data_IF_319459268473
#
_entry.id   IF_319459268473
#
_cell.length_a   1.000
_cell.length_b   1.000
_cell.length_c   1.000
_cell.angle_alpha   90.00
_cell.angle_beta   90.00
_cell.angle_gamma   90.00
#
_symmetry.space_group_name_H-M   'P 1'
#
loop_
_entity.id
_entity.type
_entity.pdbx_description
1 polymer ?
#
# COMPACT_ATOMS: atom_id res chain seq x y z
N UNK A 1 8.61 20.78 21.65
CA UNK A 1 8.75 20.98 20.36
C UNK A 1 8.15 19.88 19.45
N UNK A 2 7.21 19.79 18.63
CA UNK A 2 6.57 18.57 17.88
C UNK A 2 7.83 17.98 16.53
N UNK A 3 8.13 17.33 16.64
CA UNK A 3 9.30 16.73 15.37
C UNK A 3 8.37 16.78 13.92
N UNK A 4 8.80 18.03 13.23
CA UNK A 4 8.00 18.30 11.82
C UNK A 4 7.56 16.68 11.38
N UNK A 5 8.62 16.05 11.01
CA UNK A 5 8.57 14.48 10.76
C UNK A 5 7.75 13.05 11.58
N UNK A 6 7.70 13.53 12.76
CA UNK A 6 6.62 12.88 13.25
C UNK A 6 4.90 13.56 12.76
N UNK A 7 4.67 14.89 12.56
CA UNK A 7 3.82 14.84 11.81
C UNK A 7 3.44 14.76 10.23
N UNK A 8 4.44 14.91 9.69
CA UNK A 8 4.38 14.22 8.38
C UNK A 8 3.60 12.45 8.10
N UNK A 9 4.84 11.60 9.13
CA UNK A 9 4.29 10.45 9.32
C UNK A 9 2.61 10.17 10.13
N UNK A 10 2.32 10.67 11.01
CA UNK A 10 1.03 10.77 11.72
C UNK A 10 -0.34 11.10 10.03
N UNK A 11 0.43 12.17 9.57
CA UNK A 11 -0.87 12.69 7.87
C UNK A 11 -0.47 11.25 6.97
N UNK A 12 0.42 10.81 6.95
CA UNK A 12 0.87 9.16 5.70
C UNK A 12 -0.51 7.79 6.57
N UNK A 13 -0.33 8.21 7.95
CA UNK A 13 -0.91 7.17 8.74
C UNK A 13 -2.43 7.30 8.46
N UNK A 14 -2.80 8.76 8.84
CA UNK A 14 -4.25 8.93 8.87
C UNK A 14 -4.89 9.30 6.99
N UNK A 15 -3.97 9.28 5.96
CA UNK A 15 -4.32 9.09 4.68
C UNK A 15 -4.50 7.27 5.15
N UNK A 16 -3.96 6.69 4.96
CA UNK A 16 -3.92 5.27 4.83
C UNK A 16 -4.84 4.61 5.66
N UNK A 17 -5.52 5.36 6.59
CA UNK A 17 -7.02 4.92 7.51
C UNK A 17 -7.93 5.59 6.75
N UNK A 18 -8.05 6.90 6.25
CA UNK A 18 -9.21 6.80 5.00
C UNK A 18 -9.15 6.19 3.45
N UNK A 19 -8.31 5.81 3.41
CA UNK A 19 -7.95 4.57 2.28
C UNK A 19 -8.29 3.21 2.09
N UNK A 20 -8.09 2.93 3.67
CA UNK A 20 -8.50 1.71 4.43
C UNK A 20 -10.36 1.59 4.49
N UNK A 21 -10.81 3.18 5.18
CA UNK A 21 -12.44 3.18 4.95
C UNK A 21 -12.83 2.88 3.63
N UNK A 22 -12.54 3.27 2.80
CA UNK A 22 -12.79 4.17 1.14
C UNK A 22 -12.56 2.28 0.29
N UNK A 23 -11.41 1.30 0.78
CA UNK A 23 -11.50 0.21 0.54
C UNK A 23 -12.31 -0.59 1.09
N UNK A 24 -12.74 -0.89 2.29
CA UNK A 24 -13.19 -1.74 2.60
C UNK A 24 -14.98 -1.40 2.35
N UNK A 25 -15.33 -0.35 2.48
CA UNK A 25 -16.75 0.34 1.84
C UNK A 25 -17.37 -0.24 0.04
N UNK A 26 -16.10 0.51 -0.46
CA UNK A 26 -16.38 0.66 -1.99
C UNK A 26 -15.33 -0.32 -2.86
N UNK A 27 -14.16 -1.00 -2.49
CA UNK A 27 -12.97 -1.87 -2.96
C UNK A 27 -11.99 -0.86 -3.96
N UNK A 28 -12.40 -0.16 -3.44
CA UNK A 28 -11.15 1.33 -4.67
C UNK A 28 -10.70 1.66 -3.58
N UNK A 29 -9.60 2.78 -3.83
CA UNK A 29 -8.85 3.63 -3.26
C UNK A 29 -9.21 4.76 -4.53
N UNK A 30 -9.56 6.07 -3.92
CA UNK A 30 -9.33 7.37 -4.72
C UNK A 30 -8.24 8.12 -4.79
N UNK A 31 -8.30 8.66 -5.92
CA UNK A 31 -7.50 9.53 -6.26
C UNK A 31 -7.08 10.88 -5.95
N UNK A 32 -8.65 11.02 -5.81
CA UNK A 32 -8.73 12.32 -4.87
C UNK A 32 -8.44 12.30 -3.42
N UNK A 33 -7.66 11.20 -2.56
CA UNK A 33 -7.02 10.73 -1.63
C UNK A 33 -5.61 11.09 -1.74
N UNK A 34 -5.21 10.46 -2.95
CA UNK A 34 -3.71 9.91 -3.56
C UNK A 34 -2.98 11.02 -3.64
N UNK A 35 -3.54 11.85 -4.80
CA UNK A 35 -3.03 12.84 -5.16
C UNK A 35 -2.65 14.34 -4.27
N UNK A 36 -3.69 14.71 -3.27
CA UNK A 36 -3.43 15.82 -2.12
C UNK A 36 -2.34 14.87 -1.13
N UNK A 37 -2.08 13.12 -0.71
CA UNK A 37 -1.16 13.15 -0.45
C UNK A 37 0.32 13.13 -0.64
N UNK A 38 0.15 13.29 -2.41
CA UNK A 38 1.37 13.27 -2.58
C UNK A 38 1.74 15.03 -3.33
N UNK A 39 0.94 15.45 -3.24
CA UNK A 39 1.11 17.22 -3.51
C UNK A 39 1.51 17.65 -1.89
N UNK A 40 1.08 17.32 -1.12
CA UNK A 40 1.00 17.83 0.36
C UNK A 40 2.84 17.27 0.80
N UNK A 41 3.17 16.66 0.64
CA UNK A 41 4.18 15.71 0.92
C UNK A 41 5.05 16.59 -0.12
N UNK A 42 4.82 16.30 -1.01
CA UNK A 42 6.57 17.68 -1.87
C UNK A 42 6.41 19.05 -1.37
N UNK A 43 5.09 19.41 -0.84
CA UNK A 43 5.11 21.27 -0.70
C UNK A 43 5.82 20.99 0.71
N UNK A 44 5.22 20.05 2.16
CA UNK A 44 5.75 20.12 2.85
C UNK A 44 7.13 20.07 3.64
N UNK A 45 7.68 18.93 2.68
CA UNK A 45 9.32 18.65 2.59
C UNK A 45 10.27 19.31 1.79
N UNK A 46 9.73 20.36 1.09
CA UNK A 46 10.12 21.45 0.18
C UNK A 46 10.35 22.51 1.57
N UNK A 47 9.31 22.73 1.95
CA UNK A 47 9.10 23.53 3.06
C UNK A 47 10.15 23.27 4.27
N UNK A 48 10.20 22.10 4.79
CA UNK A 48 10.95 22.11 5.95
C UNK A 48 12.17 21.95 5.62
N UNK A 49 12.37 21.16 4.66
CA UNK A 49 13.89 20.86 4.49
C UNK A 49 14.25 21.60 2.83
N UNK A 50 14.03 22.63 2.23
CA UNK A 50 14.35 23.04 1.06
C UNK A 50 13.72 22.12 -0.22
N UNK A 51 15.03 22.29 -1.46
CA UNK A 51 15.30 21.76 -2.45
C UNK A 51 15.74 20.39 -2.10
N UNK A 52 16.22 19.97 -1.21
CA UNK A 52 16.73 18.58 -1.16
C UNK A 52 15.83 17.52 -0.52
N UNK A 53 14.92 18.56 0.51
CA UNK A 53 13.40 17.78 1.27
C UNK A 53 12.76 17.14 -0.05
N UNK A 54 12.54 18.37 -1.31
CA UNK A 54 11.48 17.85 -2.30
C UNK A 54 12.15 16.83 -3.01
N UNK A 55 13.78 16.64 -3.46
CA UNK A 55 14.70 15.86 -4.40
C UNK A 55 13.99 14.34 -3.57
N UNK A 56 14.41 14.55 -2.03
CA UNK A 56 14.04 12.98 -1.41
C UNK A 56 12.59 12.34 -1.46
N UNK A 57 11.58 13.49 -1.04
CA UNK A 57 9.98 13.30 -1.41
C UNK A 57 10.22 12.67 -2.87
N UNK A 58 10.17 13.40 -3.53
CA UNK A 58 9.96 13.13 -5.03
C UNK A 58 10.71 11.57 -5.13
N UNK A 59 11.97 11.03 -4.98
CA UNK A 59 12.67 9.87 -4.92
C UNK A 59 11.56 8.98 -4.01
N UNK A 60 11.27 9.26 -2.76
CA UNK A 60 10.39 8.02 -2.26
C UNK A 60 8.91 8.03 -2.20
N UNK A 61 8.64 9.16 -3.32
CA UNK A 61 6.61 8.86 -3.87
C UNK A 61 7.29 7.68 -5.29
N UNK A 62 8.45 7.97 -5.82
CA UNK A 62 8.84 7.01 -7.26
C UNK A 62 9.06 5.43 -6.39
N UNK A 63 9.83 5.29 -5.13
CA UNK A 63 10.36 4.07 -4.91
C UNK A 63 8.84 3.25 -4.13
N UNK A 64 7.96 4.28 -3.77
CA UNK A 64 6.72 3.67 -3.19
C UNK A 64 5.63 3.40 -4.42
N UNK A 65 5.49 4.06 -5.53
CA UNK A 65 5.28 3.49 -7.00
C UNK A 65 5.87 2.01 -7.08
N UNK A 66 6.89 2.36 -7.52
CA UNK A 66 8.01 0.84 -7.79
C UNK A 66 7.78 -0.48 -7.86
N UNK A 67 7.58 -0.69 -5.81
CA UNK A 67 7.45 -1.01 -4.63
C UNK A 67 6.29 -2.51 -4.96
N UNK A 68 5.04 -1.43 -5.37
CA UNK A 68 4.03 -2.33 -5.85
C UNK A 68 3.60 -2.26 -7.15
N UNK A 69 4.26 -1.43 -8.18
CA UNK A 69 4.15 -1.33 -10.09
C UNK A 69 4.25 -2.72 -10.16
N UNK A 70 5.50 -3.37 -9.77
CA UNK A 70 5.65 -4.86 -10.08
C UNK A 70 4.14 -6.22 -10.46
N UNK A 71 3.80 -5.73 -8.67
CA UNK A 71 2.65 -6.74 -8.40
C UNK A 71 1.23 -6.17 -9.08
N UNK A 72 1.60 -4.91 -9.02
CA UNK A 72 -0.23 -4.36 -9.72
C UNK A 72 0.40 -5.23 -11.59
N UNK A 73 1.40 -5.10 -12.22
CA UNK A 73 1.25 -5.54 -13.39
C UNK A 73 0.94 -6.83 -13.64
N UNK A 74 1.55 -7.49 -12.86
CA UNK A 74 0.83 -9.02 -12.67
C UNK A 74 -0.53 -9.56 -12.02
N UNK A 75 -1.61 -7.86 -11.96
CA UNK A 75 -2.97 -8.09 -11.62
C UNK A 75 -3.06 -8.80 -10.02
N UNK A 76 -2.22 -8.68 -9.35
CA UNK A 76 -2.37 -8.95 -7.73
C UNK A 76 -2.98 -7.93 -6.99
N UNK A 77 -2.04 -6.71 -7.42
CA UNK A 77 -2.40 -5.40 -6.39
C UNK A 77 -3.18 -4.62 -7.55
N UNK A 78 -4.01 -3.55 -7.16
CA UNK A 78 -5.03 -2.77 -7.16
C UNK A 78 -4.28 -1.65 -7.49
N UNK A 79 -3.98 -0.62 -8.85
CA UNK A 79 -3.01 0.59 -9.37
C UNK A 79 -3.04 1.41 -7.67
N UNK A 80 -4.65 1.27 -7.29
CA UNK A 80 -4.75 2.59 -6.25
C UNK A 80 -3.90 2.04 -4.92
N UNK A 81 -3.25 0.88 -4.83
CA UNK A 81 -2.47 0.78 -3.73
C UNK A 81 -1.23 1.12 -3.96
N UNK A 82 -0.64 0.85 -5.31
CA UNK A 82 0.73 1.32 -6.01
C UNK A 82 0.38 3.13 -5.75
N UNK A 83 -0.37 3.92 -5.46
CA UNK A 83 -0.50 5.14 -5.82
C UNK A 83 -0.92 5.72 -4.38
N UNK A 84 -1.13 4.94 -3.64
CA UNK A 84 -1.55 4.94 -2.37
C UNK A 84 0.33 4.89 -1.39
N UNK A 85 1.01 4.02 -1.63
CA UNK A 85 2.14 3.16 -1.44
C UNK A 85 3.21 4.78 -1.87
N UNK A 86 3.06 4.94 -2.92
CA UNK A 86 3.38 6.37 -3.18
C UNK A 86 3.29 7.69 -2.79
N UNK A 87 1.99 7.86 -2.08
CA UNK A 87 1.65 9.28 -1.03
C UNK A 87 2.33 9.03 0.01
N UNK A 88 2.29 7.85 0.80
CA UNK A 88 2.42 7.24 2.14
C UNK A 88 4.68 7.96 1.69
N UNK A 89 4.88 7.30 0.80
CA UNK A 89 6.41 7.48 0.29
C UNK A 89 6.74 9.53 0.32
N UNK A 90 5.71 9.63 -0.43
CA UNK A 90 5.84 11.50 -0.76
C UNK A 90 5.81 12.21 0.94
N UNK A 91 5.00 11.58 1.75
CA UNK A 91 5.05 12.10 3.49
C UNK A 91 6.08 12.43 4.13
N UNK A 92 6.13 10.55 4.27
CA UNK A 92 7.13 10.26 5.50
C UNK A 92 8.66 9.89 4.99
N UNK A 93 9.13 9.57 4.03
CA UNK A 93 9.88 9.68 3.31
C UNK A 93 10.29 8.30 2.88
N UNK A 94 11.71 7.66 2.23
CA UNK A 94 12.11 6.32 1.75
C UNK A 94 12.02 5.70 2.58
N UNK A 95 12.55 5.37 3.71
CA UNK A 95 12.71 4.23 4.67
C UNK A 95 11.50 4.00 5.28
N UNK A 96 10.60 4.71 5.70
CA UNK A 96 9.39 4.66 5.98
C UNK A 96 8.43 3.73 5.45
N UNK A 97 8.19 4.56 3.77
CA UNK A 97 7.96 3.38 3.01
C UNK A 97 8.50 1.96 2.69
N UNK A 98 9.76 2.08 2.68
CA UNK A 98 10.03 0.48 2.39
C UNK A 98 9.75 -0.20 4.12
N UNK A 99 9.71 0.23 5.08
CA UNK A 99 9.45 -0.40 6.77
C UNK A 99 8.01 -0.74 6.18
N UNK A 100 7.33 0.14 5.67
CA UNK A 100 5.56 -0.01 5.76
C UNK A 100 5.56 -1.05 4.52
N UNK A 101 6.20 -1.10 3.52
CA UNK A 101 5.71 -2.43 2.27
C UNK A 101 6.11 -3.72 2.79
N UNK A 102 7.56 -3.79 3.56
CA UNK A 102 8.10 -5.00 3.82
C UNK A 102 6.88 -5.18 5.18
N UNK A 103 6.33 -4.54 6.05
CA UNK A 103 5.43 -5.18 6.92
C UNK A 103 4.29 -5.25 6.53
N UNK A 104 3.30 -4.51 5.51
CA UNK A 104 2.32 -4.84 4.58
C UNK A 104 2.28 -6.15 4.06
N UNK A 105 3.81 -6.23 3.86
CA UNK A 105 3.38 -7.80 2.93
C UNK A 105 3.69 -9.11 4.11
N UNK A 106 4.56 -8.49 5.16
CA UNK A 106 4.85 -9.70 6.04
C UNK A 106 3.31 -10.13 6.94
N UNK A 107 2.42 -9.18 6.62
CA UNK A 107 0.92 -9.34 7.70
C UNK A 107 -0.08 -9.56 5.95
N UNK A 108 -0.03 -9.01 4.81
CA UNK A 108 -0.89 -9.05 4.01
C UNK A 108 -0.72 -11.10 3.02
N UNK A 109 0.20 -11.08 3.66
CA UNK A 109 0.97 -12.39 2.50
C UNK A 109 0.19 -13.63 3.37
N UNK A 110 0.13 -13.77 4.48
CA UNK A 110 -0.42 -14.69 5.26
C UNK A 110 -2.13 -14.49 5.12
N UNK A 111 -2.68 -12.89 5.22
CA UNK A 111 -3.76 -13.01 5.50
C UNK A 111 -4.55 -13.22 3.69
N UNK A 112 -3.54 -12.52 2.68
CA UNK A 112 -4.26 -13.51 1.45
C UNK A 112 -4.00 -15.33 1.67
N UNK A 113 -3.04 -16.01 2.11
CA UNK A 113 -2.90 -17.28 1.84
C UNK A 113 -4.32 -17.35 2.69
N UNK A 114 -4.71 -17.30 3.96
CA UNK A 114 -6.04 -17.27 4.92
C UNK A 114 -7.49 -17.26 4.16
N UNK A 115 -7.40 -15.81 3.57
CA UNK A 115 -8.81 -16.06 2.67
C UNK A 115 -8.98 -17.08 1.42
N UNK A 116 -7.56 -17.38 0.86
CA UNK A 116 -7.53 -18.13 -0.34
C UNK A 116 -7.79 -19.19 0.21
N UNK A 117 -7.58 -19.95 1.39
CA UNK A 117 -7.70 -21.25 2.28
C UNK A 117 -9.05 -21.04 2.49
N UNK A 118 -9.84 -20.31 2.94
CA UNK A 118 -11.40 -20.26 3.57
C UNK A 118 -11.96 -20.29 1.59
N UNK A 119 -11.75 -19.85 1.01
CA UNK A 119 -12.57 -19.64 -0.24
C UNK A 119 -12.55 -20.68 -0.95
N UNK A 120 -11.03 -21.67 -1.55
CA UNK A 120 -11.07 -22.56 -2.20
C UNK A 120 -10.61 -23.94 -1.01
N UNK A 121 -10.33 -23.86 -0.24
CA UNK A 121 -10.02 -25.06 0.80
C UNK A 121 -8.60 -25.92 0.65
N UNK A 122 -8.36 -27.05 -0.07
CA UNK A 122 -7.21 -28.04 -0.39
C UNK A 122 -6.95 -27.44 -1.99
N UNK A 123 -7.55 -26.89 -2.14
CA UNK A 123 -7.19 -26.73 -3.29
C UNK A 123 -6.67 -24.80 -3.77
N UNK A 124 -6.31 -24.18 -2.66
CA UNK A 124 -6.05 -22.78 -2.65
C UNK A 124 -4.31 -22.75 -3.65
N UNK A 125 -3.59 -23.41 -2.84
CA UNK A 125 -2.18 -23.82 -3.33
C UNK A 125 -2.12 -23.74 -5.16
N UNK A 126 -3.03 -24.70 -5.70
CA UNK A 126 -2.85 -25.00 -7.53
C UNK A 126 -3.57 -23.76 -7.79
N UNK A 127 -4.50 -22.58 -7.14
CA UNK A 127 -5.06 -21.36 -7.95
C UNK A 127 -4.22 -20.44 -7.34
N UNK A 128 -3.27 -20.34 -6.55
CA UNK A 128 -2.34 -19.03 -6.64
C UNK A 128 -1.48 -19.10 -7.68
N UNK A 129 -0.60 -20.21 -8.06
CA UNK A 129 -0.29 -20.72 -8.54
C UNK A 129 -0.62 -20.69 -10.19
N UNK A 130 -1.86 -20.96 -10.35
CA UNK A 130 -2.79 -20.42 -11.66
C UNK A 130 -2.87 -18.69 -11.92
N UNK A 131 -2.81 -18.58 -10.84
CA UNK A 131 -3.18 -16.55 -11.12
C UNK A 131 -1.67 -16.24 -11.16
N UNK A 132 -0.76 -16.93 -10.88
CA UNK A 132 0.88 -15.89 -11.34
C UNK A 132 1.29 -16.11 -12.44
N UNK A 133 0.65 -17.36 -13.15
CA UNK A 133 1.06 -18.18 -14.38
C UNK A 133 0.07 -17.58 -15.37
N UNK A 134 -0.81 -16.92 -15.12
CA UNK A 134 -1.93 -17.32 -16.53
C UNK A 134 -2.70 -15.63 -16.39
N UNK A 135 -2.09 -14.96 -15.39
CA UNK A 135 -2.85 -13.28 -15.42
C UNK A 135 -3.93 -13.01 -14.88
N UNK A 136 -3.96 -11.40 -15.63
CA UNK A 136 -5.87 -10.91 -14.91
C UNK A 136 -7.01 -11.65 -15.90
N UNK A 137 -6.37 -12.96 -17.17
CA UNK A 137 -7.46 -13.07 -17.51
C UNK A 137 -8.57 -14.10 -16.47
N UNK A 138 -7.85 -14.85 -15.86
CA UNK A 138 -8.06 -16.13 -15.34
C UNK A 138 -9.70 -15.51 -13.87
N UNK A 139 -8.41 -14.70 -13.27
CA UNK A 139 -9.23 -13.75 -12.49
C UNK A 139 -10.90 -13.42 -13.08
N UNK A 140 -11.27 -12.70 -14.17
CA UNK A 140 -11.91 -12.60 -15.10
C UNK A 140 -13.23 -13.87 -15.14
N UNK A 141 -12.64 -14.86 -15.51
CA UNK A 141 -13.54 -15.80 -16.01
C UNK A 141 -13.86 -16.70 -14.49
N UNK A 142 -12.87 -16.51 -13.34
CA UNK A 142 -13.42 -17.44 -12.14
C UNK A 142 -14.59 -16.24 -11.20
N UNK A 143 -14.40 -14.79 -11.39
CA UNK A 143 -15.19 -13.85 -10.86
C UNK A 143 -16.46 -13.81 -11.20
N UNK A 144 -16.71 -14.49 -12.46
CA UNK A 144 -18.47 -14.43 -13.35
C UNK A 144 -19.20 -15.51 -12.03
N UNK A 145 -18.20 -16.95 -12.12
CA UNK A 145 -19.23 -18.32 -11.63
C UNK A 145 -19.31 -18.02 -10.32
N UNK A 146 -19.20 -17.51 -9.27
CA UNK A 146 -19.54 -17.87 -7.78
C UNK A 146 -18.82 -16.31 -7.19
N UNK A 147 -19.18 -15.19 -7.52
CA UNK A 147 -19.77 -14.27 -6.70
C UNK A 147 -20.44 -13.57 -5.43
N UNK A 148 -21.28 -14.81 -5.37
CA UNK A 148 -22.53 -14.56 -4.15
C UNK A 148 -21.73 -14.47 -2.60
N UNK A 149 -20.66 -15.87 -2.20
CA UNK A 149 -20.22 -15.90 -1.03
C UNK A 149 -18.43 -16.39 -0.89
N UNK A 150 -17.91 -15.73 -1.39
CA UNK A 150 -15.78 -14.89 -1.68
C UNK A 150 -16.12 -14.11 -0.29
N UNK A 151 -15.03 -14.65 0.57
CA UNK A 151 -14.11 -13.55 0.68
C UNK A 151 -13.38 -12.39 0.29
N UNK A 152 -13.21 -11.43 0.34
CA UNK A 152 -12.73 -10.28 -0.25
C UNK A 152 -11.44 -10.29 0.35
N UNK A 153 -11.04 -9.92 -0.55
CA UNK A 153 -8.91 -9.41 -0.18
C UNK A 153 -8.91 -8.24 0.17
N UNK A 154 -8.65 -6.82 0.67
CA UNK A 154 -8.69 -5.70 1.03
C UNK A 154 -7.29 -5.23 0.95
N UNK A 155 -6.58 -4.94 0.32
CA UNK A 155 -5.29 -4.93 1.19
C UNK A 155 -5.02 -3.21 1.56
N UNK A 156 -5.63 -2.17 2.07
CA UNK A 156 -5.80 -1.21 2.49
C UNK A 156 -5.67 -1.36 3.60
N UNK A 157 -6.36 -2.27 4.26
CA UNK A 157 -5.89 -2.93 5.64
C UNK A 157 -4.23 -3.15 6.07
N UNK A 158 -3.93 -4.00 5.03
CA UNK A 158 -2.50 -4.82 5.54
C UNK A 158 -1.69 -3.44 5.60
N UNK A 159 -2.03 -2.54 4.17
CA UNK A 159 -0.93 -1.09 3.85
C UNK A 159 -1.23 -0.28 5.43
N UNK A 160 -2.51 -0.06 6.38
CA UNK A 160 -2.50 0.94 7.08
C UNK A 160 -1.69 -0.10 8.34
N UNK A 161 -1.85 -1.38 8.56
CA UNK A 161 -1.11 -1.83 9.73
C UNK A 161 0.25 -2.24 9.51
N UNK A 162 0.48 -2.05 8.57
CA UNK A 162 1.65 -1.61 8.15
C UNK A 162 2.88 -0.59 8.22
N UNK A 163 2.11 0.33 8.05
CA UNK A 163 2.20 2.02 8.32
C UNK A 163 2.73 2.06 10.04
N UNK A 164 1.09 1.56 10.60
CA UNK A 164 1.12 1.74 11.98
C UNK A 164 2.64 0.78 12.52
N UNK A 165 2.81 -0.36 12.44
CA UNK A 165 3.74 -0.92 12.70
C UNK A 165 5.28 -0.51 12.67
N UNK A 166 5.44 0.31 11.16
CA UNK A 166 6.26 1.36 11.10
C UNK A 166 6.55 2.48 11.76
N UNK A 167 5.60 2.94 12.27
CA UNK A 167 5.51 4.27 13.18
C UNK A 167 6.30 3.80 14.30
N UNK A 168 5.40 2.36 15.26
CA UNK A 168 5.53 1.94 16.34
C UNK A 168 6.88 1.63 16.33
N UNK A 169 7.38 0.68 15.91
CA UNK A 169 8.63 0.34 15.42
C UNK A 169 10.01 1.22 15.04
N UNK A 170 9.83 2.56 15.07
CA UNK A 170 10.51 3.93 14.64
C UNK A 170 11.81 3.16 14.19
N UNK A 171 11.53 2.53 12.90
CA UNK A 171 12.27 2.53 11.54
C UNK A 171 12.99 3.18 11.14
N UNK A 172 13.61 3.78 12.06
CA UNK A 172 14.90 4.57 11.94
C UNK A 172 16.04 4.48 10.91
N UNK A 173 15.83 3.61 9.77
CA UNK A 173 16.86 2.60 8.76
C UNK A 173 17.34 4.42 8.32
N UNK A 174 18.66 4.78 9.37
CA UNK A 174 19.43 5.99 9.17
C UNK A 174 19.87 6.79 7.15
N UNK A 175 19.48 7.66 7.28
CA UNK A 175 19.64 7.84 6.10
C UNK A 175 19.22 9.43 5.90
N UNK A 176 19.68 10.46 6.18
CA UNK A 176 19.79 11.89 5.74
C UNK A 176 20.95 12.44 5.30
#
# INVERSE_FOLDING_TARGET
MIDPIFCLRGLAVSGAAVAMVTDLWKGRIYNWLTFPMVTIGWVANAWLFGLSGLGHSIAATFLGFILFFGFALFGVIGMGDVKLLGGIGALAGSKFVIGAFLLCNAVGIPHALLIQYLNFGRNAPGMLFASFTSGAFLKKTIDQENQSKRYKFYLGVDILIGCILAWILNLQIIWW
#
